data_IF_893428708381
#
_entry.id   IF_893428708381
#
_cell.length_a   1.000
_cell.length_b   1.000
_cell.length_c   1.000
_cell.angle_alpha   90.00
_cell.angle_beta   90.00
_cell.angle_gamma   90.00
#
_symmetry.space_group_name_H-M   'P 1'
#
loop_
_entity.id
_entity.type
_entity.pdbx_description
1 polymer ?
#
# COMPACT_ATOMS: atom_id res chain seq x y z
N UNK A 1 33.53 1.62 -49.81
CA UNK A 1 33.59 2.87 -48.64
C UNK A 1 32.33 2.88 -48.19
N UNK A 2 31.08 2.05 -48.26
CA UNK A 2 29.95 1.20 -47.84
C UNK A 2 29.79 0.89 -46.35
N UNK A 3 30.91 0.25 -46.00
CA UNK A 3 31.05 -1.10 -44.51
C UNK A 3 31.01 0.00 -43.59
N UNK A 4 31.44 1.36 -43.11
CA UNK A 4 31.92 2.38 -42.32
C UNK A 4 30.42 2.68 -41.48
N UNK A 5 29.67 2.85 -42.28
CA UNK A 5 28.21 3.57 -42.03
C UNK A 5 27.31 2.23 -41.18
N UNK A 6 26.86 1.35 -41.47
CA UNK A 6 26.58 0.02 -40.62
C UNK A 6 27.31 -0.25 -39.64
N UNK A 7 28.34 -0.31 -39.50
CA UNK A 7 29.00 -0.30 -38.26
C UNK A 7 28.93 0.74 -37.01
N UNK A 8 28.77 1.95 -37.59
CA UNK A 8 28.44 3.27 -36.80
C UNK A 8 26.84 3.11 -36.05
N UNK A 9 25.82 2.44 -37.02
CA UNK A 9 24.66 2.55 -36.80
C UNK A 9 24.62 0.88 -35.81
N UNK A 10 25.17 0.32 -35.72
CA UNK A 10 25.21 -1.29 -34.91
C UNK A 10 25.98 -0.68 -33.58
N UNK A 11 27.20 -0.17 -33.23
CA UNK A 11 27.98 0.53 -32.12
C UNK A 11 26.65 1.41 -31.45
N UNK A 12 25.91 2.35 -31.99
CA UNK A 12 25.20 2.94 -31.37
C UNK A 12 23.42 2.37 -31.02
N UNK A 13 23.43 1.08 -31.79
CA UNK A 13 22.68 0.36 -30.94
C UNK A 13 22.61 -0.17 -29.73
N UNK A 14 23.86 -0.53 -29.75
CA UNK A 14 24.44 -1.61 -28.24
C UNK A 14 23.93 -0.33 -27.19
N UNK A 15 24.30 0.84 -26.85
CA UNK A 15 24.18 2.01 -26.10
C UNK A 15 22.64 2.15 -25.62
N UNK A 16 22.17 2.33 -26.40
CA UNK A 16 20.67 2.16 -25.87
C UNK A 16 20.05 0.65 -26.30
N UNK A 17 20.20 0.98 -24.28
CA UNK A 17 19.26 -0.45 -23.58
C UNK A 17 17.98 0.13 -23.83
N UNK A 18 17.13 -0.84 -25.16
CA UNK A 18 15.72 -0.67 -24.57
C UNK A 18 15.36 -1.83 -23.50
N UNK A 19 14.12 -1.06 -22.82
CA UNK A 19 13.69 -1.89 -22.13
C UNK A 19 13.26 -3.78 -22.61
N UNK A 20 13.60 -4.79 -22.07
CA UNK A 20 13.18 -6.12 -23.18
C UNK A 20 11.65 -6.31 -22.50
N UNK A 21 11.10 -5.13 -22.35
CA UNK A 21 9.44 -5.47 -22.36
C UNK A 21 8.66 -4.44 -22.07
N UNK A 22 7.56 -3.80 -22.60
CA UNK A 22 6.88 -2.76 -22.36
C UNK A 22 6.23 -3.30 -21.09
N UNK A 23 6.55 -2.51 -20.30
CA UNK A 23 5.05 -2.52 -18.84
C UNK A 23 4.30 -1.35 -18.81
N UNK A 24 2.71 -1.34 -18.68
CA UNK A 24 2.57 -0.09 -18.45
C UNK A 24 2.79 0.43 -17.11
N UNK A 25 2.97 2.27 -17.53
CA UNK A 25 2.94 2.76 -16.21
C UNK A 25 2.48 2.56 -14.83
N UNK A 26 2.92 2.39 -13.90
CA UNK A 26 2.27 2.26 -12.37
C UNK A 26 1.34 3.54 -12.05
N UNK A 27 -0.02 3.44 -11.73
CA UNK A 27 -0.80 4.51 -11.89
C UNK A 27 -0.24 5.64 -10.37
N UNK A 28 0.13 4.35 -9.22
CA UNK A 28 0.06 4.94 -7.95
C UNK A 28 2.23 4.88 -7.72
N UNK A 29 3.19 5.28 -8.38
CA UNK A 29 4.46 4.89 -8.13
C UNK A 29 4.60 4.54 -6.64
N UNK A 30 5.34 3.67 -6.25
CA UNK A 30 5.97 3.19 -4.73
C UNK A 30 6.85 4.59 -4.21
N UNK A 31 7.14 4.35 -3.48
CA UNK A 31 7.52 6.08 -2.80
C UNK A 31 9.30 5.26 -2.01
N UNK A 32 10.38 6.35 -2.45
CA UNK A 32 11.43 5.47 -1.90
C UNK A 32 10.83 5.18 -0.54
N UNK A 33 11.68 3.94 0.49
CA UNK A 33 10.98 3.73 1.62
C UNK A 33 12.32 4.14 2.37
N UNK A 34 11.96 5.12 3.26
CA UNK A 34 12.86 5.29 4.24
C UNK A 34 12.65 4.32 5.41
N UNK A 35 13.81 3.84 6.62
CA UNK A 35 14.00 3.08 7.08
C UNK A 35 13.30 3.35 8.92
N UNK A 36 12.21 2.79 8.95
CA UNK A 36 11.10 2.94 10.50
C UNK A 36 10.06 3.44 9.82
N UNK A 37 9.64 3.94 8.83
CA UNK A 37 8.58 4.57 8.23
C UNK A 37 7.51 3.93 7.24
N UNK A 38 6.41 3.49 7.68
CA UNK A 38 5.35 3.30 6.59
C UNK A 38 4.40 4.42 5.52
N UNK A 39 4.50 3.68 4.31
CA UNK A 39 3.77 4.60 3.83
C UNK A 39 2.90 4.00 3.08
N UNK A 40 1.61 5.65 2.76
CA UNK A 40 0.14 5.00 2.66
C UNK A 40 -0.48 6.31 1.46
N UNK A 41 -0.97 6.09 0.64
CA UNK A 41 -2.04 7.21 -0.12
C UNK A 41 -2.86 7.36 0.91
N UNK A 42 -2.97 8.17 1.15
CA UNK A 42 -4.71 8.39 1.35
C UNK A 42 -5.51 9.84 0.93
N UNK A 43 -6.87 9.41 0.68
CA UNK A 43 -7.50 10.08 -0.12
C UNK A 43 -7.70 11.34 0.28
N UNK A 44 -8.10 12.36 -0.32
CA UNK A 44 -8.19 13.68 -0.15
C UNK A 44 -9.38 14.57 -0.77
N UNK A 45 -9.55 13.82 -1.95
CA UNK A 45 -10.90 14.11 -2.82
C UNK A 45 -11.04 12.71 -3.60
N UNK A 46 -12.54 13.30 -3.98
CA UNK A 46 -12.87 12.28 -5.19
C UNK A 46 -13.74 12.62 -5.94
N UNK A 47 -14.17 12.66 -7.25
CA UNK A 47 -14.73 13.23 -7.79
C UNK A 47 -14.83 14.74 -7.95
N UNK A 48 -13.67 15.37 -7.88
CA UNK A 48 -13.68 17.07 -7.67
C UNK A 48 -13.80 17.70 -6.03
N UNK A 49 -14.49 16.55 -5.58
CA UNK A 49 -15.11 16.75 -4.12
C UNK A 49 -14.06 16.85 -3.02
N UNK A 50 -13.52 17.56 -1.69
CA UNK A 50 -12.74 16.84 -1.42
C UNK A 50 -13.33 16.21 0.55
N UNK A 51 -12.75 15.50 0.71
CA UNK A 51 -12.99 14.79 1.44
C UNK A 51 -12.20 14.65 2.68
N UNK A 52 -12.48 15.79 3.72
CA UNK A 52 -12.17 16.47 4.76
C UNK A 52 -12.09 15.80 5.83
N UNK A 53 -13.40 14.49 5.61
CA UNK A 53 -13.50 13.84 7.09
C UNK A 53 -12.37 12.56 7.01
N UNK A 54 -12.45 11.74 5.75
CA UNK A 54 -11.43 10.69 5.60
C UNK A 54 -9.52 10.87 5.99
N UNK A 55 -9.42 12.35 5.58
CA UNK A 55 -7.95 12.63 6.12
C UNK A 55 -7.70 13.19 7.31
N UNK A 56 -8.72 14.22 8.07
CA UNK A 56 -8.98 14.34 9.47
C UNK A 56 -8.73 12.84 10.21
N UNK A 57 -9.12 11.85 9.92
CA UNK A 57 -9.46 10.87 10.43
C UNK A 57 -7.78 10.62 10.34
N UNK A 58 -7.25 10.25 9.52
CA UNK A 58 -6.10 9.59 9.32
C UNK A 58 -4.58 10.39 9.70
N UNK A 59 -4.92 11.86 9.98
CA UNK A 59 -3.83 12.78 10.58
C UNK A 59 -3.99 12.16 11.96
N UNK A 60 -5.03 12.22 12.97
CA UNK A 60 -5.45 12.00 14.10
C UNK A 60 -5.21 10.29 14.91
N UNK A 61 -4.74 9.46 13.67
CA UNK A 61 -4.37 8.39 13.51
C UNK A 61 -2.52 8.23 13.15
N UNK A 62 -2.20 9.75 13.51
CA UNK A 62 -0.63 9.87 13.45
C UNK A 62 -0.18 9.82 12.03
N UNK A 63 -0.88 9.99 10.97
CA UNK A 63 0.14 9.93 9.36
C UNK A 63 0.02 11.50 9.46
N UNK A 64 1.43 11.74 8.46
CA UNK A 64 1.61 12.70 7.80
C UNK A 64 1.71 12.89 7.00
N UNK A 65 1.47 14.48 6.03
CA UNK A 65 2.19 14.43 4.90
C UNK A 65 3.55 14.47 4.32
N UNK A 66 3.34 13.66 3.59
CA UNK A 66 5.28 13.59 2.93
C UNK A 66 5.37 14.88 2.05
N UNK A 67 6.97 15.77 2.54
CA UNK A 67 7.00 16.73 1.62
C UNK A 67 7.66 16.06 0.19
N UNK A 68 7.74 17.14 -0.69
CA UNK A 68 8.39 16.45 -1.83
C UNK A 68 9.84 16.82 -1.86
N UNK A 69 10.38 17.50 -1.40
CA UNK A 69 12.07 17.40 -0.71
C UNK A 69 12.37 15.86 -0.28
N UNK A 70 11.30 15.27 0.60
CA UNK A 70 11.84 13.94 0.77
C UNK A 70 11.98 12.78 -0.27
N UNK A 71 10.57 12.74 -1.23
CA UNK A 71 11.06 12.11 -2.83
C UNK A 71 11.41 13.11 -3.63
N UNK A 72 12.11 13.14 -4.08
CA UNK A 72 12.46 13.72 -5.15
C UNK A 72 12.20 12.89 -6.84
N UNK A 73 11.93 12.03 -6.42
CA UNK A 73 11.42 11.51 -7.91
C UNK A 73 9.75 12.14 -8.20
N UNK A 74 9.17 12.23 -6.92
CA UNK A 74 7.53 13.27 -7.37
C UNK A 74 7.45 14.52 -7.47
N UNK A 75 9.14 15.56 -7.30
CA UNK A 75 9.04 16.78 -7.82
C UNK A 75 8.28 17.45 -8.88
N UNK A 76 7.88 16.46 -10.19
CA UNK A 76 7.22 16.92 -11.35
C UNK A 76 5.33 16.69 -10.48
N UNK A 77 5.18 15.53 -9.87
CA UNK A 77 3.89 15.48 -9.55
C UNK A 77 3.22 15.86 -8.22
N UNK A 78 4.42 16.91 -7.84
CA UNK A 78 3.81 17.80 -6.16
C UNK A 78 2.81 18.53 -6.38
N UNK A 79 1.85 18.99 -5.23
CA UNK A 79 0.84 19.68 -5.47
C UNK A 79 1.43 21.19 -5.56
N UNK A 80 0.92 22.02 -6.77
CA UNK A 80 1.48 23.15 -7.00
C UNK A 80 0.57 24.44 -6.19
N UNK A 81 -0.67 23.83 -6.21
CA UNK A 81 -1.50 24.78 -5.40
C UNK A 81 -2.67 24.10 -4.61
N UNK A 82 -3.27 24.26 -3.62
CA UNK A 82 -4.06 24.24 -2.78
C UNK A 82 -4.06 23.76 -1.15
N UNK A 83 -4.69 23.07 -0.70
CA UNK A 83 -4.43 22.78 0.98
C UNK A 83 -2.95 22.18 1.35
N UNK A 84 -2.58 21.08 0.48
CA UNK A 84 -1.32 20.01 0.41
C UNK A 84 -0.14 21.22 -0.78
N UNK A 85 0.25 21.78 -0.66
CA UNK A 85 1.28 22.44 -1.58
C UNK A 85 2.57 22.06 -0.76
N UNK A 86 3.31 21.70 -1.62
CA UNK A 86 4.58 21.40 -1.76
C UNK A 86 4.53 19.98 -0.99
N UNK A 87 3.40 19.10 -0.76
CA UNK A 87 3.22 17.30 -0.80
C UNK A 87 3.29 16.78 -1.89
N UNK A 88 3.04 15.73 -1.52
CA UNK A 88 2.99 14.39 -2.92
C UNK A 88 1.43 14.40 -2.87
N UNK A 89 0.80 14.81 -4.13
CA UNK A 89 -0.48 14.50 -4.57
C UNK A 89 -0.47 14.30 -5.63
N UNK A 90 -1.35 12.97 -5.99
CA UNK A 90 -1.63 12.38 -7.34
C UNK A 90 -3.22 12.21 -7.25
N UNK A 91 -3.77 12.51 -8.42
CA UNK A 91 -5.13 11.46 -8.54
C UNK A 91 -6.33 12.08 -7.45
N UNK A 92 -6.21 13.19 -6.22
CA UNK A 92 -6.75 12.93 -5.11
C UNK A 92 -6.25 12.17 -3.93
N UNK A 93 -5.22 11.85 -4.20
CA UNK A 93 -4.54 10.55 -3.20
C UNK A 93 -3.36 11.74 -2.63
N UNK A 94 -3.29 11.55 -1.44
CA UNK A 94 -2.06 12.33 -0.83
C UNK A 94 -1.22 11.39 0.09
N UNK A 95 0.03 11.02 -0.57
CA UNK A 95 1.40 10.25 0.14
C UNK A 95 1.66 10.59 1.22
N UNK A 96 1.09 10.11 2.56
CA UNK A 96 1.39 10.03 4.13
C UNK A 96 2.55 9.13 4.55
N UNK A 97 2.97 9.53 5.27
CA UNK A 97 4.14 8.67 6.26
C UNK A 97 3.51 8.30 7.70
N UNK A 98 3.68 7.14 8.31
CA UNK A 98 3.64 7.11 9.85
C UNK A 98 4.60 6.01 10.17
N UNK A 99 5.57 6.18 11.50
CA UNK A 99 5.94 5.92 12.31
C UNK A 99 5.62 3.98 12.26
N UNK A 100 7.01 3.01 12.06
CA UNK A 100 6.40 1.45 11.47
C UNK A 100 6.12 1.23 13.02
N UNK A 101 6.72 1.93 14.07
CA UNK A 101 6.01 0.99 15.61
C UNK A 101 4.82 1.58 15.74
N UNK A 102 4.32 2.39 15.50
CA UNK A 102 2.79 2.60 15.47
C UNK A 102 1.55 2.37 14.91
N UNK A 103 2.17 1.47 13.64
CA UNK A 103 1.67 0.52 12.80
C UNK A 103 1.25 -0.49 13.29
N UNK A 104 2.63 -1.30 14.00
CA UNK A 104 3.28 -2.38 14.89
C UNK A 104 1.87 -2.07 16.05
N UNK A 105 1.74 -0.95 16.77
CA UNK A 105 0.96 -1.11 18.16
C UNK A 105 -0.35 -1.20 17.34
N UNK A 106 -0.58 -0.92 16.37
CA UNK A 106 -2.14 -0.80 15.61
C UNK A 106 -3.08 -2.10 15.35
N UNK A 107 -1.90 -2.73 15.08
CA UNK A 107 -2.33 -4.57 14.16
C UNK A 107 -2.30 -5.03 15.53
N UNK A 108 -1.46 -4.89 16.57
CA UNK A 108 -1.27 -5.62 17.97
C UNK A 108 -2.62 -5.45 18.77
N UNK A 109 -3.10 -4.03 18.99
CA UNK A 109 -4.49 -3.73 19.18
C UNK A 109 -5.58 -4.32 18.52
N UNK A 110 -5.71 -4.52 17.28
CA UNK A 110 -7.17 -4.98 16.51
C UNK A 110 -6.82 -6.30 16.44
N UNK A 111 -5.87 -6.97 16.30
CA UNK A 111 -5.32 -8.66 16.87
C UNK A 111 -6.01 -8.82 18.10
N UNK A 112 -5.61 -8.13 19.28
CA UNK A 112 -5.97 -8.95 20.37
C UNK A 112 -7.55 -8.46 20.62
N UNK A 113 -8.11 -7.62 20.02
CA UNK A 113 -9.68 -7.40 20.22
C UNK A 113 -10.09 -8.22 19.16
N UNK A 114 -10.01 -8.40 18.23
CA UNK A 114 -10.73 -9.59 16.86
C UNK A 114 -10.24 -10.84 17.99
N UNK A 115 -9.09 -11.17 18.32
CA UNK A 115 -8.91 -12.75 19.69
C UNK A 115 -9.90 -12.57 20.67
N UNK A 116 -10.25 -11.48 21.64
CA UNK A 116 -11.02 -11.72 22.50
C UNK A 116 -12.83 -11.52 22.37
N UNK A 117 -12.50 -10.78 21.21
CA UNK A 117 -13.94 -10.88 20.33
C UNK A 117 -14.47 -12.97 20.17
N UNK A 118 -13.53 -12.97 19.81
CA UNK A 118 -13.21 -15.04 19.07
C UNK A 118 -13.66 -15.75 20.21
N UNK A 119 -12.98 -15.20 21.27
CA UNK A 119 -12.87 -16.40 22.23
C UNK A 119 -14.08 -15.91 23.03
N UNK A 120 -14.55 -14.76 23.52
CA UNK A 120 -16.10 -14.37 23.94
C UNK A 120 -17.26 -15.23 23.34
N UNK A 121 -16.88 -15.25 21.71
CA UNK A 121 -18.10 -16.09 20.94
C UNK A 121 -17.85 -17.58 21.50
N UNK A 122 -16.74 -17.90 21.37
CA UNK A 122 -16.36 -19.47 21.36
C UNK A 122 -16.94 -20.00 23.03
N UNK A 123 -16.36 -19.10 24.01
CA UNK A 123 -16.98 -19.27 25.18
C UNK A 123 -18.66 -19.24 25.81
N UNK A 124 -19.42 -18.36 25.06
CA UNK A 124 -20.56 -18.15 24.77
C UNK A 124 -21.43 -19.87 23.74
N UNK A 125 -20.34 -19.96 22.94
CA UNK A 125 -20.97 -21.49 22.57
C UNK A 125 -20.78 -22.69 23.07
N UNK A 126 -19.99 -22.57 24.01
CA UNK A 126 -19.57 -23.88 24.72
C UNK A 126 -20.41 -23.90 26.36
N UNK A 127 -20.75 -22.19 26.51
CA UNK A 127 -21.83 -22.64 27.25
C UNK A 127 -22.91 -22.87 27.14
N UNK A 128 -23.18 -23.02 25.85
CA UNK A 128 -24.70 -23.88 25.61
C UNK A 128 -25.12 -25.41 25.19
N UNK A 129 -23.26 -25.87 24.88
CA UNK A 129 -23.51 -26.99 25.31
C UNK A 129 -24.13 -28.12 25.96
N UNK A 130 -24.70 -28.73 25.69
CA UNK A 130 -25.45 -30.00 26.84
C UNK A 130 -25.08 -31.44 26.56
N UNK A 131 -25.21 -31.89 27.79
CA UNK A 131 -24.64 -33.49 27.11
C UNK A 131 -25.39 -34.44 27.07
N UNK A 132 -26.30 -33.69 26.39
CA UNK A 132 -27.25 -34.58 25.15
C UNK A 132 -26.40 -34.07 24.04
N UNK A 133 -26.28 -33.05 23.65
CA UNK A 133 -25.65 -32.57 22.20
C UNK A 133 -24.50 -32.14 22.50
N UNK A 134 -23.62 -32.31 22.53
CA UNK A 134 -22.09 -31.59 23.07
C UNK A 134 -22.27 -31.52 21.42
N UNK A 135 -21.22 -29.75 21.88
CA UNK A 135 -21.04 -29.04 20.88
C UNK A 135 -19.30 -29.09 21.08
N UNK A 136 -18.98 -29.58 19.63
CA UNK A 136 -17.63 -30.45 19.47
C UNK A 136 -16.91 -28.65 18.31
N UNK A 137 -16.14 -28.32 18.75
CA UNK A 137 -15.00 -26.64 18.08
C UNK A 137 -13.91 -27.78 17.46
N UNK A 138 -14.23 -28.03 16.07
CA UNK A 138 -12.99 -28.10 15.15
C UNK A 138 -12.58 -27.00 14.25
N UNK A 139 -12.17 -25.96 14.14
CA UNK A 139 -11.51 -25.12 13.64
C UNK A 139 -10.11 -26.08 12.40
N UNK A 140 -10.71 -26.01 11.48
CA UNK A 140 -9.93 -26.07 10.29
C UNK A 140 -9.46 -25.13 8.84
N UNK A 141 -8.55 -24.59 9.34
CA UNK A 141 -8.18 -23.78 7.94
C UNK A 141 -7.40 -24.42 6.90
N UNK A 142 -7.49 -24.90 5.14
CA UNK A 142 -6.66 -25.10 4.72
C UNK A 142 -7.06 -24.38 3.44
N UNK A 143 -5.56 -23.45 2.87
CA UNK A 143 -5.51 -23.01 1.82
C UNK A 143 -4.54 -24.14 0.32
N UNK A 144 -5.68 -24.54 -0.75
CA UNK A 144 -4.78 -25.15 -1.70
C UNK A 144 -4.62 -24.16 -2.78
N UNK A 145 -3.81 -23.87 -3.01
CA UNK A 145 -2.96 -23.25 -4.26
C UNK A 145 -2.66 -24.58 -5.54
N UNK A 146 -3.84 -24.05 -6.23
CA UNK A 146 -4.23 -25.10 -7.30
C UNK A 146 -2.67 -25.03 -8.38
N UNK A 147 -2.07 -25.83 -8.42
CA UNK A 147 -1.05 -26.25 -9.76
C UNK A 147 -1.71 -25.81 -10.63
N UNK A 148 -1.28 -24.92 -11.51
CA UNK A 148 -1.43 -24.60 -12.86
C UNK A 148 -0.96 -25.79 -13.76
N UNK A 149 -1.86 -26.49 -14.31
CA UNK A 149 -1.35 -27.52 -15.42
C UNK A 149 -0.67 -26.80 -16.56
N UNK A 150 0.27 -27.22 -16.73
CA UNK A 150 1.11 -26.75 -17.77
C UNK A 150 0.58 -27.30 -19.09
#
# INVERSE_FOLDING_TARGET
>A
MATNRLQREMENREITERPKQWMPPELLPEPDKQAGFAYRWIRVSMLNAADPRNISAKFREGWEPVHVDEQPKYKLLAAREGQYKDNIEIGGLLLCKIPEELVQQRMDYENNQTQAQTEAVDNNLMRQSDSRMPIFMERKSSVTFGKGSQ
#
